data_IF_920296010853
#
_entry.id   IF_920296010853
#
_cell.length_a   1.000
_cell.length_b   1.000
_cell.length_c   1.000
_cell.angle_alpha   90.00
_cell.angle_beta   90.00
_cell.angle_gamma   90.00
#
_symmetry.space_group_name_H-M   'P 1'
#
loop_
_entity.id
_entity.type
_entity.pdbx_description
1 polymer ?
#
# COMPACT_ATOMS: atom_id res chain seq x y z
N UNK A 1 -3.90 21.16 2.51
CA UNK A 1 -3.90 20.75 1.43
C UNK A 1 -3.29 18.94 0.79
N UNK A 2 -3.93 18.35 0.13
CA UNK A 2 -3.65 16.87 0.37
C UNK A 2 -2.81 17.25 -0.86
N UNK A 3 -1.72 16.07 -0.83
CA UNK A 3 -0.91 16.21 -2.56
C UNK A 3 -1.23 13.87 -1.88
N UNK A 4 -0.76 13.81 -3.46
CA UNK A 4 -0.32 12.07 -3.58
C UNK A 4 0.91 11.97 -4.69
N UNK A 5 1.35 10.71 -4.79
CA UNK A 5 2.28 10.28 -5.19
C UNK A 5 2.30 8.63 -5.47
N UNK A 6 2.99 8.47 -6.84
CA UNK A 6 2.61 7.07 -6.85
C UNK A 6 3.94 6.28 -7.27
N UNK A 7 4.53 5.50 -6.71
CA UNK A 7 5.79 4.96 -6.96
C UNK A 7 5.66 3.44 -7.27
N UNK A 8 6.13 3.20 -8.22
CA UNK A 8 6.38 1.62 -8.69
C UNK A 8 7.33 1.40 -8.04
N UNK A 9 6.99 -0.36 -7.78
CA UNK A 9 7.42 -1.37 -7.00
C UNK A 9 7.45 -2.28 -7.85
N UNK A 10 9.45 -2.59 -7.63
CA UNK A 10 9.90 -3.22 -8.66
C UNK A 10 10.80 -4.94 -7.95
N UNK A 11 11.22 -4.77 -7.25
CA UNK A 11 11.61 -6.00 -6.51
C UNK A 11 11.32 -6.68 -4.89
N UNK A 12 11.08 -8.10 -5.27
CA UNK A 12 10.55 -8.51 -4.12
C UNK A 12 12.25 -9.38 -3.15
N UNK A 13 13.59 -9.09 -4.09
CA UNK A 13 14.75 -9.43 -3.85
C UNK A 13 14.55 -8.62 -2.61
N UNK A 14 14.52 -7.31 -2.42
CA UNK A 14 15.12 -6.35 -1.89
C UNK A 14 14.06 -6.00 -0.46
N UNK A 15 13.19 -6.66 -0.50
CA UNK A 15 12.28 -6.88 0.45
C UNK A 15 12.71 -7.04 2.10
N UNK A 16 13.70 -7.99 2.33
CA UNK A 16 14.28 -8.66 3.50
C UNK A 16 14.97 -7.05 3.67
N UNK A 17 15.80 -6.65 3.00
CA UNK A 17 17.18 -5.54 2.96
C UNK A 17 16.33 -4.02 3.67
N UNK A 18 15.66 -4.27 2.67
CA UNK A 18 14.57 -2.41 3.07
C UNK A 18 13.45 -2.76 4.33
N UNK A 19 13.47 -3.67 4.67
CA UNK A 19 12.49 -4.23 6.26
C UNK A 19 13.53 -3.61 7.07
N UNK A 20 14.74 -4.17 7.10
CA UNK A 20 16.27 -4.31 8.15
C UNK A 20 16.67 -2.78 8.49
N UNK A 21 16.12 -2.00 7.34
CA UNK A 21 16.92 -0.50 7.32
C UNK A 21 15.93 0.60 7.89
N UNK A 22 15.58 0.43 9.09
CA UNK A 22 14.61 1.08 9.40
C UNK A 22 14.50 3.22 9.45
N UNK A 23 16.02 3.06 9.11
CA UNK A 23 16.10 4.64 8.82
C UNK A 23 15.78 5.03 7.57
N UNK A 24 15.82 3.94 6.69
CA UNK A 24 15.36 4.09 4.88
C UNK A 24 13.68 4.35 5.00
N UNK A 25 12.96 4.69 5.86
CA UNK A 25 11.42 3.91 5.93
C UNK A 25 10.60 5.16 4.95
N UNK A 26 11.57 6.66 4.92
CA UNK A 26 10.68 7.70 3.76
C UNK A 26 11.51 7.38 2.64
N UNK A 27 12.03 6.16 2.22
CA UNK A 27 12.25 5.81 1.03
C UNK A 27 11.25 5.35 0.10
N UNK A 28 11.25 4.98 -1.25
CA UNK A 28 9.98 3.88 -2.10
C UNK A 28 11.27 2.54 -1.41
N UNK A 29 9.67 1.61 -1.60
CA UNK A 29 9.95 0.31 -1.44
C UNK A 29 10.68 -0.05 -3.12
N UNK A 30 11.04 -0.84 -3.03
CA UNK A 30 11.84 -1.73 -4.26
C UNK A 30 10.94 -2.81 -4.74
N UNK A 31 10.16 -3.12 -3.23
CA UNK A 31 9.53 -4.90 -3.69
C UNK A 31 8.20 -4.32 -3.14
N UNK A 32 6.78 -5.48 -3.60
CA UNK A 32 5.93 -5.06 -3.19
C UNK A 32 5.74 -5.42 -1.58
N UNK A 33 5.94 -6.63 -1.66
CA UNK A 33 6.33 -7.15 -0.09
C UNK A 33 6.69 -5.61 1.04
N UNK A 34 8.29 -4.84 0.55
CA UNK A 34 8.48 -4.16 1.13
C UNK A 34 7.54 -2.85 1.37
N UNK A 35 7.13 -2.89 0.08
CA UNK A 35 5.64 -1.44 0.13
C UNK A 35 4.63 -2.08 1.04
N UNK A 36 3.92 -3.37 1.09
CA UNK A 36 3.21 -3.83 2.05
C UNK A 36 3.45 -3.44 4.18
N UNK A 37 4.59 -3.78 3.62
CA UNK A 37 5.46 -3.65 5.26
C UNK A 37 5.41 -2.45 6.14
N UNK A 38 5.67 -1.83 4.93
CA UNK A 38 5.77 -0.20 5.37
C UNK A 38 4.43 0.46 5.50
N UNK A 39 3.80 0.11 4.90
CA UNK A 39 2.11 0.65 4.71
C UNK A 39 1.88 0.19 6.09
N UNK A 40 2.00 -0.76 6.10
CA UNK A 40 1.16 -1.24 7.55
C UNK A 40 2.22 -1.68 8.80
N UNK A 41 3.20 -0.97 8.62
CA UNK A 41 4.50 -0.35 9.67
C UNK A 41 3.41 -0.71 10.91
N UNK A 42 3.21 -2.13 11.33
CA UNK A 42 2.62 -3.09 12.60
C UNK A 42 3.63 -2.64 13.94
N UNK A 43 5.21 -2.59 13.68
CA UNK A 43 5.90 -2.46 14.78
C UNK A 43 6.39 -1.17 15.12
N UNK A 44 5.99 -0.12 14.84
CA UNK A 44 6.49 1.49 15.09
C UNK A 44 5.60 1.76 16.09
N UNK A 45 4.22 1.74 15.99
CA UNK A 45 2.88 2.14 16.68
C UNK A 45 1.72 1.70 16.30
N UNK A 46 1.55 0.89 17.79
CA UNK A 46 0.80 0.01 17.68
C UNK A 46 -1.29 0.93 17.68
N UNK A 47 -0.98 1.98 18.14
CA UNK A 47 -2.21 2.55 17.94
C UNK A 47 -2.65 3.73 16.85
N UNK A 48 -1.61 3.76 15.83
CA UNK A 48 -1.79 5.10 14.81
C UNK A 48 -2.14 4.39 13.51
N UNK A 49 -2.42 3.40 13.20
CA UNK A 49 -2.60 3.31 12.40
C UNK A 49 -3.78 2.66 12.13
N UNK A 50 -4.79 2.56 11.11
CA UNK A 50 -5.91 1.92 10.72
C UNK A 50 -5.46 1.27 9.30
N UNK A 51 -5.86 0.14 9.30
CA UNK A 51 -5.45 -1.14 7.77
C UNK A 51 -6.83 -1.57 7.11
N UNK A 52 -7.50 -1.43 6.26
CA UNK A 52 -8.07 -2.50 5.01
C UNK A 52 -7.63 -2.62 4.26
N UNK A 53 -8.39 -3.80 3.30
CA UNK A 53 -7.85 -4.04 2.63
C UNK A 53 -9.06 -4.56 1.39
N UNK A 54 -8.76 -4.71 -0.14
CA UNK A 54 -9.82 -4.94 -0.82
C UNK A 54 -8.91 -6.45 -1.63
N UNK A 55 -9.92 -7.38 -2.00
CA UNK A 55 -9.99 -8.18 -2.82
C UNK A 55 -8.44 -9.50 -1.91
N UNK A 56 -7.53 -8.80 -0.91
CA UNK A 56 -6.84 -9.79 -0.29
C UNK A 56 -6.99 -9.44 1.24
N UNK A 57 -6.42 -10.34 2.63
CA UNK A 57 -6.88 -10.55 3.32
C UNK A 57 -5.63 -9.29 4.46
N UNK A 58 -5.37 -8.98 5.40
CA UNK A 58 -4.92 -8.24 6.16
C UNK A 58 -3.29 -9.15 7.17
N UNK A 59 -3.45 -10.27 6.77
CA UNK A 59 -3.01 -10.77 7.29
C UNK A 59 -1.92 -11.54 6.30
N UNK A 60 -2.10 -11.70 5.30
CA UNK A 60 -1.78 -12.34 4.14
C UNK A 60 -1.77 -11.68 2.58
N UNK A 61 -1.97 -10.31 2.80
CA UNK A 61 -1.87 -9.75 1.77
C UNK A 61 -0.97 -9.58 1.20
N UNK A 62 0.57 -10.18 0.81
CA UNK A 62 1.86 -10.31 0.16
C UNK A 62 1.16 -11.29 -0.86
N UNK A 63 0.98 -13.18 0.31
CA UNK A 63 0.93 -13.75 -0.50
C UNK A 63 0.22 -13.71 -1.64
N UNK A 64 -1.29 -13.05 -0.87
CA UNK A 64 -2.38 -13.37 -1.84
C UNK A 64 -2.17 -13.19 -3.26
N UNK A 65 -1.20 -11.32 -3.23
CA UNK A 65 -1.37 -10.84 -4.21
C UNK A 65 -0.14 -11.55 -5.06
N UNK A 66 1.14 -12.43 -4.63
CA UNK A 66 1.47 -13.40 -5.22
C UNK A 66 1.03 -14.82 -6.09
N UNK A 67 0.02 -15.49 -5.01
CA UNK A 67 -0.85 -15.91 -5.70
C UNK A 67 -1.03 -15.48 -6.98
N UNK A 68 -1.90 -14.57 -7.13
CA UNK A 68 -2.15 -13.96 -8.09
C UNK A 68 -1.81 -13.83 -9.25
N UNK A 69 -0.35 -12.89 -9.00
CA UNK A 69 0.33 -12.90 -10.04
C UNK A 69 1.46 -14.37 -10.77
N UNK A 70 1.50 -15.62 -9.94
CA UNK A 70 1.13 -16.80 -10.09
C UNK A 70 -0.11 -17.55 -11.16
N UNK A 71 -1.03 -17.24 -10.69
CA UNK A 71 -2.26 -17.81 -11.66
C UNK A 71 -1.91 -17.29 -12.71
N UNK A 72 -1.83 -16.14 -12.69
CA UNK A 72 -1.95 -15.41 -14.15
C UNK A 72 -0.49 -15.49 -15.26
N UNK A 73 0.39 -15.90 -14.07
CA UNK A 73 1.64 -15.92 -14.87
C UNK A 73 2.38 -14.74 -15.44
N UNK A 74 2.36 -13.75 -13.95
CA UNK A 74 2.47 -12.24 -14.58
C UNK A 74 3.78 -12.59 -13.63
N UNK A 75 4.74 -13.16 -13.25
CA UNK A 75 5.92 -12.57 -12.31
C UNK A 75 6.60 -12.06 -12.91
N UNK A 76 7.62 -11.03 -12.31
CA UNK A 76 8.43 -9.94 -12.84
C UNK A 76 7.71 -8.72 -13.06
N UNK A 77 8.98 -7.85 -13.73
CA UNK A 77 8.43 -6.45 -13.79
C UNK A 77 8.63 -5.74 -12.86
N UNK A 78 7.30 -4.70 -13.17
CA UNK A 78 6.67 -3.98 -12.32
C UNK A 78 5.94 -4.96 -10.97
N UNK A 79 6.12 -4.99 -9.21
CA UNK A 79 5.01 -5.95 -8.80
C UNK A 79 4.08 -5.16 -8.46
N UNK A 80 4.24 -4.08 -8.28
CA UNK A 80 2.98 -3.39 -7.36
C UNK A 80 3.21 -1.58 -7.68
N UNK A 81 2.12 -1.18 -6.60
CA UNK A 81 2.67 0.62 -7.03
C UNK A 81 2.21 0.56 -5.44
N UNK A 82 2.87 2.13 -5.06
CA UNK A 82 2.36 2.14 -3.94
C UNK A 82 1.90 3.96 -3.82
N UNK A 83 0.76 4.10 -3.49
CA UNK A 83 0.72 5.79 -3.60
C UNK A 83 0.38 6.94 -1.92
N UNK A 84 0.88 7.32 -1.59
CA UNK A 84 0.91 7.94 -0.78
C UNK A 84 0.17 9.54 -0.58
N UNK A 85 -0.87 9.24 0.33
CA UNK A 85 -1.89 10.58 -0.01
C UNK A 85 -1.72 11.37 1.50
N UNK A 86 -0.91 12.94 1.38
CA UNK A 86 -0.73 13.47 2.66
C UNK A 86 -1.87 14.59 2.62
N UNK A 87 -2.15 14.57 4.09
CA UNK A 87 -2.68 15.74 4.70
C UNK A 87 -2.32 17.37 5.59
N UNK A 88 -2.61 18.15 5.36
CA UNK A 88 -2.14 19.48 6.13
C UNK A 88 -2.74 18.95 7.46
N UNK A 89 -2.06 19.68 8.74
CA UNK A 89 -2.14 19.62 9.88
C UNK A 89 -3.55 20.18 10.52
N UNK A 90 -4.38 19.04 10.83
CA UNK A 90 -5.99 19.74 11.08
C UNK A 90 -6.68 19.77 10.14
N UNK A 91 -6.23 19.39 8.53
CA UNK A 91 -7.30 19.69 7.70
C UNK A 91 -8.41 17.89 8.01
N UNK A 92 -8.11 16.93 7.99
CA UNK A 92 -8.53 16.07 8.43
C UNK A 92 -8.76 15.21 9.92
N UNK A 93 -9.75 14.65 10.09
CA UNK A 93 -9.95 13.93 11.40
C UNK A 93 -9.44 12.32 11.00
N UNK A 94 -8.74 11.70 11.72
CA UNK A 94 -8.47 10.08 11.25
C UNK A 94 -9.32 9.29 10.82
N UNK A 95 -10.12 9.59 11.27
CA UNK A 95 -11.53 8.57 10.68
C UNK A 95 -11.63 9.38 8.97
N UNK A 96 -12.06 10.50 8.99
CA UNK A 96 -11.95 10.87 7.54
C UNK A 96 -10.60 10.93 6.71
N UNK A 97 -9.62 10.80 6.95
CA UNK A 97 -8.52 11.02 6.73
C UNK A 97 -8.45 9.13 6.22
N UNK A 98 -8.97 8.06 6.82
CA UNK A 98 -8.43 6.84 6.57
C UNK A 98 -10.04 6.41 5.44
N UNK A 99 -11.35 7.21 5.46
CA UNK A 99 -12.42 7.08 4.61
C UNK A 99 -12.14 7.43 3.13
N UNK A 100 -11.50 8.55 3.23
CA UNK A 100 -10.79 9.54 1.94
C UNK A 100 -9.73 8.37 1.43
N UNK A 101 -8.93 8.13 2.34
CA UNK A 101 -7.77 6.66 1.06
C UNK A 101 -8.56 5.79 0.75
N UNK A 102 -10.02 5.21 1.61
CA UNK A 102 -10.62 3.81 0.83
C UNK A 102 -11.55 4.46 -0.22
N UNK A 103 -11.83 5.35 -0.27
CA UNK A 103 -12.69 5.98 -1.25
C UNK A 103 -11.85 6.47 -2.58
N UNK A 104 -10.63 6.33 -2.55
CA UNK A 104 -9.54 6.65 -3.28
C UNK A 104 -9.23 5.52 -4.34
N UNK A 105 -9.10 4.55 -3.60
CA UNK A 105 -8.68 3.40 -3.70
C UNK A 105 -9.70 2.83 -4.16
N UNK A 106 -10.89 2.77 -4.24
CA UNK A 106 -12.34 2.57 -4.53
C UNK A 106 -12.12 2.91 -5.89
N UNK A 107 -12.57 4.43 -6.37
CA UNK A 107 -12.73 5.21 -7.29
C UNK A 107 -11.77 4.64 -8.67
N UNK A 108 -10.09 4.60 -8.18
CA UNK A 108 -9.16 4.64 -8.58
C UNK A 108 -8.96 2.96 -9.40
N UNK A 109 -9.23 1.84 -8.67
CA UNK A 109 -8.71 0.55 -8.99
C UNK A 109 -10.05 -0.28 -9.29
N UNK A 110 -11.53 0.76 -8.98
CA UNK A 110 -12.77 -0.20 -9.03
C UNK A 110 -13.09 -1.85 -8.98
N UNK A 111 -12.45 -1.62 -7.33
CA UNK A 111 -12.53 -3.42 -6.93
C UNK A 111 -11.66 -3.95 -8.03
N UNK A 112 -10.87 -4.19 -8.83
CA UNK A 112 -10.32 -4.82 -10.00
C UNK A 112 -8.83 -5.42 -9.32
N UNK A 113 -8.28 -4.97 -8.36
CA UNK A 113 -7.23 -5.42 -7.78
C UNK A 113 -6.86 -5.34 -7.13
N UNK A 114 -6.20 -5.96 -6.01
CA UNK A 114 -6.02 -6.75 -4.24
C UNK A 114 -5.06 -4.93 -4.17
N UNK A 115 -5.43 -4.57 -2.83
CA UNK A 115 -5.48 -3.22 -2.43
C UNK A 115 -5.28 -3.74 -0.70
N UNK A 116 -4.19 -3.21 -0.63
CA UNK A 116 -3.94 -2.79 1.03
C UNK A 116 -3.82 -1.05 1.10
N UNK A 117 -4.57 -0.69 2.50
CA UNK A 117 -4.86 0.87 2.38
C UNK A 117 -4.70 0.82 4.24
N UNK A 118 -3.53 1.71 4.49
CA UNK A 118 -3.48 2.25 5.70
C UNK A 118 -3.59 3.92 5.88
N UNK A 119 -3.90 3.95 7.26
CA UNK A 119 -3.36 6.09 7.23
C UNK A 119 -2.75 5.39 8.33
N UNK A 120 -1.96 6.31 8.63
CA UNK A 120 -0.80 6.80 9.50
C UNK A 120 -1.09 7.80 10.27
N UNK A 121 -1.32 7.81 12.00
CA UNK A 121 -1.62 8.85 12.53
C UNK A 121 -0.46 9.32 13.74
N UNK A 122 0.37 8.94 13.45
CA UNK A 122 1.38 9.39 14.19
C UNK A 122 2.77 10.57 13.89
N UNK A 123 2.16 10.89 12.92
CA UNK A 123 2.78 12.42 12.91
C UNK A 123 1.89 13.18 12.34
N UNK A 124 2.32 14.68 12.43
CA UNK A 124 1.86 16.08 12.16
C UNK A 124 0.36 15.83 11.18
N UNK A 125 0.95 14.82 9.96
CA UNK A 125 0.31 14.87 8.38
C UNK A 125 -0.03 13.60 8.59
N UNK A 126 -1.36 13.46 8.51
CA UNK A 126 -2.04 12.03 8.17
C UNK A 126 -1.53 12.12 7.20
N UNK A 127 -1.27 10.30 7.18
CA UNK A 127 -0.99 10.16 5.32
C UNK A 127 -1.62 9.08 5.27
N UNK A 128 -2.04 8.21 4.25
CA UNK A 128 -2.46 7.62 3.63
C UNK A 128 -1.37 6.38 2.62
N UNK A 129 -1.46 4.97 2.83
CA UNK A 129 -0.71 4.37 1.83
C UNK A 129 -1.44 3.37 1.53
N UNK A 130 -1.43 3.38 0.13
CA UNK A 130 -2.30 2.74 -0.22
C UNK A 130 -1.35 1.57 -1.66
N UNK A 131 -1.62 0.78 -1.62
CA UNK A 131 -0.16 -0.31 -2.30
C UNK A 131 -1.31 -1.25 -2.87
N UNK A 132 -0.97 -1.54 -3.90
CA UNK A 132 -1.90 -2.47 -5.39
C UNK A 132 -1.57 -3.79 -6.02
N UNK A 133 -1.62 -4.75 -6.11
CA UNK A 133 -1.22 -5.66 -7.29
C UNK A 133 -0.81 -4.94 -8.47
N UNK A 134 -0.02 -5.33 -9.37
CA UNK A 134 0.38 -4.75 -10.62
C UNK A 134 -0.42 -5.86 -11.52
N UNK A 135 -0.90 -7.02 -10.73
CA UNK A 135 -1.88 -7.64 -11.89
C UNK A 135 -3.39 -7.78 -11.24
N UNK A 136 -4.24 -7.43 -12.17
CA UNK A 136 -5.61 -7.54 -12.09
C UNK A 136 -6.27 -8.47 -11.98
N UNK A 137 -7.26 -8.23 -10.74
CA UNK A 137 -7.82 -9.82 -10.84
C UNK A 137 -8.95 -10.20 -11.65
N UNK A 138 -8.76 -9.44 -12.82
CA UNK A 138 -9.35 -10.00 -13.92
C UNK A 138 -9.22 -9.80 -15.44
N UNK A 139 -8.36 -11.12 -15.47
CA UNK A 139 -7.74 -10.88 -17.30
C UNK A 139 -8.13 -9.57 -18.42
N UNK A 140 -9.52 -9.20 -18.12
CA UNK A 140 -10.34 -8.68 -19.29
C UNK A 140 -9.71 -6.96 -19.09
N UNK A 141 -9.08 -6.67 -18.23
CA UNK A 141 -8.46 -5.37 -17.53
C UNK A 141 -6.68 -5.37 -18.15
N UNK A 142 -6.31 -6.35 -18.87
CA UNK A 142 -5.03 -6.26 -19.24
C UNK A 142 -4.79 -5.82 -20.41
#
# INVERSE_FOLDING_TARGET
MAYTSVIPVHRLDRSIEYVKDKEKTTQKADSLEAAIDYAMNRTKTEQAVFEDTIGCTNENAYEDMLATKKRFHKMGGVEGYHLVQSFAEGEVTPELAHLIGQELADRLLKGQFEVVITTHLNTRHYHNHIVWNSVSLSLIHI
#
